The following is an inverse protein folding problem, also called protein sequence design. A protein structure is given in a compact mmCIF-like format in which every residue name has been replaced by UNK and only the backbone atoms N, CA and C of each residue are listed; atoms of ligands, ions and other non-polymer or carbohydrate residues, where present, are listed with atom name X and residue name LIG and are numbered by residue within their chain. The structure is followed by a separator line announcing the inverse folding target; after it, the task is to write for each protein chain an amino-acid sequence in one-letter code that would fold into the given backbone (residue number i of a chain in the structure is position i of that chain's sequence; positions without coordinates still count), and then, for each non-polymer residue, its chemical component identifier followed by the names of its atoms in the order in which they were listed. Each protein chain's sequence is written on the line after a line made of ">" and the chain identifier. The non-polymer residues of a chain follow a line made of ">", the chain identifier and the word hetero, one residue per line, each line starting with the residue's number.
data_IF_241488172543
#
_entry.id   IF_241488172543
#
_cell.length_a   1.000
_cell.length_b   1.000
_cell.length_c   1.000
_cell.angle_alpha   90.00
_cell.angle_beta   90.00
_cell.angle_gamma   90.00
#
_symmetry.space_group_name_H-M   'P 1'
#
loop_
_entity.id
_entity.type
_entity.pdbx_description
1 polymer ?
#
# COMPACT_ATOMS: atom_id res chain seq x y z
N UNK A 1 44.62 -17.98 10.92
CA UNK A 1 43.86 -16.98 11.50
C UNK A 1 42.32 -17.75 12.38
N UNK A 2 42.35 -17.02 13.56
CA UNK A 2 41.28 -17.05 14.58
C UNK A 2 39.90 -16.93 13.73
N UNK A 3 38.82 -17.52 13.56
CA UNK A 3 37.68 -16.63 13.05
C UNK A 3 37.19 -15.80 14.04
N UNK A 4 36.93 -14.77 13.45
CA UNK A 4 36.43 -13.57 13.96
C UNK A 4 34.48 -13.89 14.42
N UNK A 5 34.75 -13.99 15.50
CA UNK A 5 32.69 -14.25 16.05
C UNK A 5 32.27 -12.92 15.53
N UNK A 6 30.98 -12.69 15.08
CA UNK A 6 30.88 -11.25 14.55
C UNK A 6 29.33 -11.40 15.63
N UNK A 7 29.43 -11.71 16.47
CA UNK A 7 28.29 -12.30 17.51
C UNK A 7 27.59 -10.48 17.67
N UNK A 8 27.90 -9.65 17.55
CA UNK A 8 27.05 -8.29 17.62
C UNK A 8 26.45 -8.01 16.32
N UNK A 9 26.56 -8.49 15.43
CA UNK A 9 25.62 -7.91 14.42
C UNK A 9 24.55 -8.83 14.48
N UNK A 10 23.05 -8.11 13.19
CA UNK A 10 22.21 -8.83 12.79
C UNK A 10 22.51 -10.18 12.10
N UNK A 11 21.54 -11.07 11.94
CA UNK A 11 21.47 -12.30 11.16
C UNK A 11 21.67 -12.22 9.68
N UNK A 12 20.87 -11.11 9.32
CA UNK A 12 20.72 -10.83 7.99
C UNK A 12 22.21 -10.04 7.45
N UNK A 13 22.55 -9.35 8.23
CA UNK A 13 24.10 -8.64 8.28
C UNK A 13 25.43 -9.60 7.78
N UNK A 14 24.77 -10.67 9.03
CA UNK A 14 25.83 -11.88 9.08
C UNK A 14 25.86 -12.48 7.74
N UNK A 15 24.97 -13.29 7.19
CA UNK A 15 24.21 -13.66 5.96
C UNK A 15 24.86 -12.90 4.86
N UNK A 16 24.86 -11.57 4.30
CA UNK A 16 25.32 -10.84 3.25
C UNK A 16 26.88 -10.96 3.89
N UNK A 17 27.47 -10.83 4.69
CA UNK A 17 28.89 -10.45 4.73
C UNK A 17 29.33 -12.43 4.24
N UNK A 18 28.72 -13.28 4.72
CA UNK A 18 29.38 -14.82 4.00
C UNK A 18 28.99 -14.88 2.64
N UNK A 19 27.62 -14.47 1.90
CA UNK A 19 27.54 -14.44 0.69
C UNK A 19 28.61 -13.62 -0.14
N UNK A 20 29.02 -12.66 0.85
CA UNK A 20 29.97 -11.85 -0.38
C UNK A 20 31.52 -12.15 -0.56
N UNK A 21 31.73 -12.59 0.71
CA UNK A 21 33.35 -14.09 0.92
C UNK A 21 32.84 -15.16 0.25
N UNK A 22 31.77 -15.58 0.03
CA UNK A 22 31.94 -17.19 -0.91
C UNK A 22 31.79 -16.73 -2.24
N UNK A 23 30.98 -15.54 -2.56
CA UNK A 23 31.33 -14.88 -3.99
C UNK A 23 32.80 -14.30 -4.79
N UNK A 24 33.81 -13.90 -3.81
CA UNK A 24 34.88 -13.34 -4.06
C UNK A 24 35.71 -14.83 -3.97
N UNK A 25 35.07 -16.14 -3.80
CA UNK A 25 35.76 -17.54 -3.94
C UNK A 25 36.83 -17.64 -2.73
N UNK A 26 36.35 -16.56 -1.62
CA UNK A 26 37.60 -17.12 -0.49
C UNK A 26 37.48 -17.94 0.31
N UNK A 27 36.09 -18.60 0.59
CA UNK A 27 35.44 -20.18 1.68
C UNK A 27 34.09 -20.32 0.80
N UNK A 28 34.61 -21.70 1.25
CA UNK A 28 33.56 -23.14 0.95
C UNK A 28 32.36 -22.44 1.79
N UNK A 29 31.28 -22.57 1.01
CA UNK A 29 29.67 -22.73 1.99
C UNK A 29 29.42 -22.97 3.47
N UNK A 30 30.00 -24.48 3.88
CA UNK A 30 30.11 -25.04 5.15
C UNK A 30 31.28 -24.05 5.85
N UNK A 31 32.35 -23.52 5.13
CA UNK A 31 33.32 -22.82 5.99
C UNK A 31 32.89 -21.63 6.23
N UNK A 32 32.58 -20.77 5.12
CA UNK A 32 31.15 -19.41 5.39
C UNK A 32 30.44 -19.37 6.69
N UNK A 33 29.59 -20.41 6.59
CA UNK A 33 28.49 -20.39 7.60
C UNK A 33 29.04 -21.01 8.76
N UNK A 34 30.03 -21.49 8.77
CA UNK A 34 30.70 -21.72 10.41
C UNK A 34 31.55 -20.04 10.44
N UNK A 35 31.92 -20.19 10.05
CA UNK A 35 32.44 -18.58 10.43
C UNK A 35 31.96 -17.33 10.67
N UNK A 36 30.60 -17.12 9.99
CA UNK A 36 29.61 -16.31 10.19
C UNK A 36 29.08 -16.81 11.30
N UNK A 37 28.44 -17.93 12.02
CA UNK A 37 27.96 -18.48 12.55
C UNK A 37 26.17 -18.69 12.05
N UNK A 38 25.82 -18.89 10.71
CA UNK A 38 24.71 -19.08 10.20
C UNK A 38 24.66 -20.63 9.90
N UNK A 39 23.06 -20.96 9.81
CA UNK A 39 22.56 -22.27 9.31
C UNK A 39 23.46 -22.36 8.02
N UNK A 40 24.09 -23.34 7.24
CA UNK A 40 24.28 -23.49 6.05
C UNK A 40 23.27 -24.14 5.44
N UNK A 41 21.79 -24.44 5.53
CA UNK A 41 20.57 -24.45 4.69
C UNK A 41 20.71 -22.85 4.35
N UNK A 42 20.46 -22.46 5.72
CA UNK A 42 19.71 -20.83 5.53
C UNK A 42 20.71 -20.02 4.81
N UNK A 43 21.66 -20.19 4.35
CA UNK A 43 22.93 -19.71 3.63
C UNK A 43 22.77 -20.32 2.14
N UNK A 44 22.69 -21.38 2.20
CA UNK A 44 22.40 -21.89 0.64
C UNK A 44 20.93 -21.67 0.05
N UNK A 45 19.61 -21.50 0.67
CA UNK A 45 18.75 -20.86 0.13
C UNK A 45 18.64 -19.51 -0.17
N UNK A 46 19.04 -18.79 0.54
CA UNK A 46 19.79 -17.60 0.52
C UNK A 46 20.69 -17.07 -0.91
N UNK A 47 21.53 -18.02 -1.14
CA UNK A 47 22.40 -17.73 -2.41
C UNK A 47 21.27 -18.06 -3.75
N UNK A 48 20.11 -19.08 -3.11
CA UNK A 48 18.99 -19.28 -4.59
C UNK A 48 18.09 -18.35 -4.68
N UNK A 49 18.25 -17.11 -3.67
CA UNK A 49 17.65 -16.17 -4.37
C UNK A 49 16.09 -16.31 -3.25
N UNK A 50 16.28 -17.15 -1.87
CA UNK A 50 15.00 -17.37 -0.81
C UNK A 50 14.77 -15.48 -0.31
N UNK A 51 13.45 -15.07 -0.21
CA UNK A 51 13.36 -14.35 0.56
C UNK A 51 13.69 -14.15 2.36
N UNK A 52 13.78 -13.76 2.93
CA UNK A 52 13.78 -13.74 4.53
C UNK A 52 12.34 -13.87 5.18
N UNK A 53 12.40 -14.85 5.65
CA UNK A 53 10.88 -15.11 6.34
C UNK A 53 9.96 -14.03 6.46
N UNK A 54 10.57 -13.03 7.21
CA UNK A 54 10.13 -11.98 7.97
C UNK A 54 9.47 -11.54 6.30
N UNK A 55 10.71 -10.60 5.77
CA UNK A 55 9.84 -10.31 4.16
C UNK A 55 8.63 -11.05 3.57
N UNK A 56 8.86 -12.12 3.77
CA UNK A 56 8.07 -13.33 2.91
C UNK A 56 6.82 -12.93 3.50
N UNK A 57 6.62 -12.91 4.91
CA UNK A 57 5.41 -12.54 5.73
C UNK A 57 4.72 -11.48 5.79
N UNK A 58 5.71 -10.37 5.65
CA UNK A 58 5.38 -9.03 5.22
C UNK A 58 4.84 -8.80 3.75
N UNK A 59 5.28 -9.81 2.95
CA UNK A 59 4.38 -9.99 1.23
C UNK A 59 3.44 -10.30 1.38
N UNK A 60 2.84 -11.56 2.53
CA UNK A 60 1.90 -12.25 2.49
C UNK A 60 0.38 -11.58 3.11
N UNK A 61 1.47 -10.16 3.39
CA UNK A 61 -0.09 -9.38 4.80
C UNK A 61 -0.90 -9.17 3.56
N UNK A 62 -2.41 -9.59 3.71
CA UNK A 62 -3.46 -9.13 3.52
C UNK A 62 -4.04 -7.32 3.91
N UNK A 63 -3.62 -7.12 5.16
CA UNK A 63 -3.62 -5.97 5.77
C UNK A 63 -2.35 -4.70 6.07
N UNK A 64 -2.21 -3.59 5.37
CA UNK A 64 -1.10 -3.04 6.09
C UNK A 64 -0.97 -3.10 7.25
N UNK A 65 0.32 -2.83 7.66
CA UNK A 65 0.98 -2.84 8.97
C UNK A 65 -0.24 -1.99 9.85
N UNK A 66 -0.30 -0.34 10.00
CA UNK A 66 -0.95 0.40 10.77
C UNK A 66 -2.59 -0.21 11.02
N UNK A 67 -2.95 -0.85 9.91
CA UNK A 67 -4.54 -1.62 9.85
C UNK A 67 -4.62 -2.65 10.85
N UNK A 68 -3.54 -3.77 10.27
CA UNK A 68 -3.46 -4.69 11.40
C UNK A 68 -2.99 -4.55 12.94
N UNK A 69 -2.58 -3.61 13.25
CA UNK A 69 -2.07 -3.31 14.30
C UNK A 69 -3.21 -2.79 15.50
N UNK A 70 -3.94 -2.22 14.64
CA UNK A 70 -5.55 -1.60 15.08
C UNK A 70 -6.46 -2.94 15.43
N UNK A 71 -6.11 -3.88 14.40
CA UNK A 71 -7.64 -4.96 14.76
C UNK A 71 -6.41 -5.81 15.70
N UNK A 72 -5.54 -5.72 15.80
CA UNK A 72 -4.38 -6.76 17.19
C UNK A 72 -4.77 -5.88 18.33
N UNK A 73 -4.65 -4.61 18.38
CA UNK A 73 -5.27 -4.16 19.77
C UNK A 73 -6.55 -4.38 20.30
N UNK A 74 -7.18 -4.13 19.02
CA UNK A 74 -9.12 -4.36 19.58
C UNK A 74 -9.14 -5.58 19.53
N UNK A 75 -8.74 -6.68 18.99
CA UNK A 75 -9.01 -8.07 19.36
C UNK A 75 -8.55 -8.56 20.89
N UNK A 76 -7.26 -7.98 21.22
CA UNK A 76 -6.77 -7.77 22.67
C UNK A 76 -7.55 -6.86 23.69
N UNK A 77 -8.45 -6.33 23.08
CA UNK A 77 -9.07 -4.90 24.24
C UNK A 77 -10.75 -6.28 24.57
N UNK A 78 -10.82 -6.82 23.24
CA UNK A 78 -12.15 -7.59 23.79
C UNK A 78 -11.78 -9.40 24.21
N UNK A 79 -10.19 -9.57 24.16
CA UNK A 79 -10.24 -10.36 25.26
C UNK A 79 -10.27 -10.09 25.98
N UNK A 80 -9.99 -8.98 27.00
CA UNK A 80 -10.06 -8.74 28.33
C UNK A 80 -11.34 -8.14 28.75
N UNK A 81 -12.30 -8.00 28.03
CA UNK A 81 -14.05 -7.87 28.23
C UNK A 81 -14.76 -8.82 28.82
N UNK A 82 -14.50 -10.20 28.71
CA UNK A 82 -14.79 -11.40 28.50
C UNK A 82 -16.28 -11.57 27.54
N UNK A 83 -15.86 -10.73 26.41
CA UNK A 83 -16.99 -10.81 25.10
C UNK A 83 -15.70 -11.56 23.94
N UNK A 84 -16.39 -12.65 23.95
CA UNK A 84 -15.81 -13.35 22.80
C UNK A 84 -15.94 -13.04 21.62
N UNK A 85 -15.14 -12.81 20.70
CA UNK A 85 -15.34 -12.40 19.19
C UNK A 85 -16.15 -13.04 18.45
N UNK A 86 -17.79 -12.89 18.01
CA UNK A 86 -18.41 -13.58 17.20
C UNK A 86 -17.90 -13.32 15.85
N UNK A 87 -17.87 -14.57 14.89
CA UNK A 87 -16.94 -14.62 13.85
C UNK A 87 -18.11 -13.82 13.04
N UNK A 88 -19.32 -13.90 13.40
CA UNK A 88 -20.21 -13.02 12.11
C UNK A 88 -20.87 -11.51 13.05
N UNK A 89 -20.01 -11.20 13.96
CA UNK A 89 -20.11 -9.47 14.45
C UNK A 89 -19.32 -8.80 12.83
N UNK A 90 -19.97 -8.13 12.01
CA UNK A 90 -19.12 -7.38 10.66
C UNK A 90 -18.30 -6.26 11.37
N UNK A 91 -16.93 -6.19 11.19
CA UNK A 91 -16.07 -5.43 11.19
C UNK A 91 -16.40 -3.92 11.08
N UNK A 92 -17.46 -3.83 10.02
CA UNK A 92 -18.00 -2.70 9.93
C UNK A 92 -18.84 -1.49 10.92
N UNK A 93 -19.27 -1.77 12.18
CA UNK A 93 -19.61 -1.68 13.30
C UNK A 93 -18.61 -0.14 14.02
N UNK A 94 -17.31 -1.41 13.75
CA UNK A 94 -16.36 -0.86 14.51
C UNK A 94 -15.35 0.18 13.43
N UNK A 95 -15.18 -0.21 12.71
CA UNK A 95 -14.33 1.22 11.35
C UNK A 95 -15.18 2.65 11.50
N UNK A 96 -16.76 2.37 11.91
CA UNK A 96 -17.27 3.53 12.10
C UNK A 96 -17.01 4.31 13.17
N UNK A 97 -16.84 3.55 14.02
CA UNK A 97 -16.57 4.14 15.45
C UNK A 97 -15.28 4.55 15.55
N UNK A 98 -13.84 3.96 14.75
CA UNK A 98 -13.21 4.31 14.32
C UNK A 98 -12.95 5.68 13.85
N UNK A 99 -13.74 5.91 12.69
CA UNK A 99 -13.78 6.79 11.69
C UNK A 99 -13.87 8.19 12.48
N UNK A 100 -15.33 8.44 13.38
CA UNK A 100 -15.54 9.20 13.92
C UNK A 100 -14.70 9.74 15.45
N UNK A 101 -13.99 9.15 16.02
CA UNK A 101 -13.04 9.38 16.90
C UNK A 101 -11.93 9.91 16.86
N UNK A 102 -11.40 9.61 14.98
CA UNK A 102 -10.61 10.71 14.42
C UNK A 102 -11.00 11.71 14.41
N UNK A 103 -12.05 11.88 13.45
CA UNK A 103 -12.68 12.96 13.08
C UNK A 103 -13.01 13.96 14.28
N UNK A 104 -13.39 13.86 15.49
CA UNK A 104 -13.10 14.40 16.72
C UNK A 104 -12.15 14.59 17.30
N UNK A 105 -10.69 14.34 17.15
CA UNK A 105 -9.65 14.21 17.62
C UNK A 105 -9.17 15.46 17.01
N UNK A 106 -9.46 15.68 15.26
CA UNK A 106 -8.61 16.55 14.68
C UNK A 106 -9.59 17.78 14.89
N UNK A 107 -10.62 17.92 14.62
CA UNK A 107 -11.97 18.91 14.92
C UNK A 107 -11.08 19.47 16.55
N UNK A 108 -11.36 18.96 17.33
CA UNK A 108 -10.55 19.17 18.66
C UNK A 108 -9.41 20.16 18.89
N UNK A 109 -8.48 19.27 18.00
CA UNK A 109 -6.82 20.09 17.80
C UNK A 109 -6.74 21.12 16.79
N UNK A 110 -7.70 20.90 16.01
CA UNK A 110 -7.92 22.75 15.07
C UNK A 110 -8.73 23.48 16.37
N UNK A 111 -9.85 23.36 17.39
CA UNK A 111 -10.47 24.14 17.99
C UNK A 111 -9.31 25.00 18.65
N UNK A 112 -8.14 24.02 19.36
CA UNK A 112 -7.41 24.44 20.40
C UNK A 112 -6.28 25.02 20.09
N UNK A 113 -6.16 25.03 18.18
CA UNK A 113 -5.48 26.00 17.80
C UNK A 113 -5.73 27.49 17.22
N UNK A 114 -7.23 27.68 17.28
CA UNK A 114 -7.76 28.61 17.48
C UNK A 114 -8.11 29.79 18.56
N UNK A 115 -8.45 28.70 19.41
CA UNK A 115 -8.61 29.46 20.51
C UNK A 115 -6.81 30.18 21.31
N UNK A 116 -5.85 29.18 20.85
CA UNK A 116 -4.48 29.55 21.46
C UNK A 116 -3.85 30.65 20.47
N UNK A 117 -4.74 31.04 19.34
CA UNK A 117 -4.41 32.67 18.55
C UNK A 117 -5.39 33.92 18.74
N UNK A 118 -6.50 33.45 19.47
CA UNK A 118 -7.78 34.30 20.22
C UNK A 118 -7.32 34.90 21.46
N UNK A 119 -6.25 34.04 22.46
CA UNK A 119 -5.43 34.36 24.09
C UNK A 119 -4.47 35.71 23.60
N UNK A 120 -3.95 35.52 22.10
CA UNK A 120 -2.91 36.45 22.23
C UNK A 120 -3.15 37.84 21.49
N UNK A 121 -3.96 38.65 22.09
CA UNK A 121 -4.41 39.65 22.04
C UNK A 121 -3.21 40.49 22.13
N UNK A 122 -1.96 40.41 21.65
CA UNK A 122 -1.04 41.81 21.42
C UNK A 122 0.13 41.61 20.88
N UNK A 123 0.17 41.34 19.32
CA UNK A 123 1.22 41.97 18.55
C UNK A 123 0.83 42.69 17.03
N UNK A 124 0.51 43.84 17.72
CA UNK A 124 0.57 44.71 16.25
C UNK A 124 2.22 44.89 16.09
N UNK A 125 2.74 44.61 15.49
CA UNK A 125 4.40 44.59 14.95
C UNK A 125 4.57 43.31 14.16
N UNK A 126 5.03 43.94 12.86
CA UNK A 126 5.45 43.27 12.23
C UNK A 126 5.00 42.30 11.05
N UNK A 127 3.99 42.26 10.11
CA UNK A 127 3.79 41.98 9.20
C UNK A 127 4.91 41.66 8.40
N UNK A 128 5.79 40.68 8.41
CA UNK A 128 6.95 40.49 7.79
C UNK A 128 6.70 39.00 7.36
N UNK A 129 5.56 38.23 7.00
CA UNK A 129 5.45 36.64 7.29
C UNK A 129 5.87 36.77 5.47
N UNK A 130 6.28 35.99 5.45
CA UNK A 130 6.96 35.91 4.01
C UNK A 130 5.35 35.57 3.39
N UNK A 131 5.30 36.24 1.77
CA UNK A 131 4.55 35.60 1.02
C UNK A 131 4.64 34.05 0.45
N UNK A 132 4.49 33.16 0.81
CA UNK A 132 4.97 31.57 0.47
C UNK A 132 3.31 31.10 0.32
N UNK A 133 2.20 32.25 -0.31
CA UNK A 133 0.98 31.73 -0.85
C UNK A 133 0.28 31.47 -1.80
N UNK A 134 1.19 32.45 -2.66
CA UNK A 134 0.76 32.16 -4.20
C UNK A 134 1.10 30.71 -4.49
N UNK A 135 2.50 30.46 -4.24
CA UNK A 135 2.65 29.12 -5.01
C UNK A 135 1.83 28.01 -4.60
N UNK A 136 1.37 28.20 -3.24
CA UNK A 136 0.83 26.62 -3.31
C UNK A 136 -0.48 27.17 -3.66
N UNK A 137 -1.56 27.72 -3.75
CA UNK A 137 -2.23 28.08 -4.81
C UNK A 137 -2.76 27.85 -5.76
N UNK A 138 -1.77 28.17 -7.17
CA UNK A 138 -1.20 27.55 -8.18
C UNK A 138 -1.06 25.90 -8.38
N UNK A 139 -0.13 25.21 -7.23
CA UNK A 139 -0.09 24.19 -7.66
C UNK A 139 -1.59 23.10 -7.30
N UNK A 140 -2.68 24.13 -6.34
CA UNK A 140 -3.99 23.49 -5.70
C UNK A 140 -4.96 23.94 -7.43
N UNK A 141 -4.75 24.74 -8.03
CA UNK A 141 -5.20 24.77 -9.33
C UNK A 141 -4.84 24.08 -10.08
N UNK A 142 -3.55 23.58 -10.77
CA UNK A 142 -2.73 22.79 -11.15
C UNK A 142 -3.60 21.34 -11.12
N UNK A 143 -3.27 20.81 -10.17
CA UNK A 143 -4.00 19.58 -9.49
C UNK A 143 -5.27 19.77 -9.81
N UNK A 144 -6.37 20.58 -9.42
CA UNK A 144 -7.61 20.28 -9.92
C UNK A 144 -7.68 20.11 -11.41
N UNK A 145 -7.21 21.24 -11.85
CA UNK A 145 -7.62 20.81 -14.00
C UNK A 145 -6.96 19.78 -14.12
N UNK A 146 -5.37 19.01 -13.87
CA UNK A 146 -4.91 17.60 -13.96
C UNK A 146 -6.23 16.75 -13.75
N UNK A 147 -7.11 17.17 -12.39
CA UNK A 147 -7.88 16.23 -12.05
C UNK A 147 -9.53 15.79 -12.95
N UNK A 148 -9.74 16.82 -13.68
CA UNK A 148 -10.79 17.27 -14.59
C UNK A 148 -10.12 16.40 -15.75
N UNK A 149 -9.00 16.98 -16.48
CA UNK A 149 -8.25 16.33 -17.60
C UNK A 149 -8.33 15.24 -17.44
N UNK A 150 -7.99 14.60 -16.65
CA UNK A 150 -8.14 13.04 -16.60
C UNK A 150 -9.43 11.94 -15.90
N UNK A 151 -10.88 12.88 -15.64
CA UNK A 151 -12.07 12.70 -15.63
C UNK A 151 -12.31 12.70 -16.90
N UNK A 152 -12.48 13.79 -17.91
CA UNK A 152 -12.68 13.34 -19.27
C UNK A 152 -11.70 12.63 -20.74
N UNK A 153 -11.05 12.65 -20.36
CA UNK A 153 -10.36 11.73 -20.96
C UNK A 153 -10.81 9.74 -20.52
N UNK A 154 -11.51 9.34 -19.38
CA UNK A 154 -11.28 8.29 -18.77
C UNK A 154 -13.75 8.42 -19.29
N UNK A 155 -13.72 9.69 -19.58
CA UNK A 155 -15.26 9.46 -19.67
C UNK A 155 -15.48 9.64 -21.60
N UNK A 156 -14.12 10.26 -22.08
CA UNK A 156 -13.95 9.80 -23.60
C UNK A 156 -13.77 8.01 -23.86
N UNK A 157 -12.85 7.27 -22.94
CA UNK A 157 -12.68 6.11 -23.46
C UNK A 157 -14.53 5.10 -22.96
N UNK A 158 -14.65 5.20 -21.44
CA UNK A 158 -16.01 4.67 -21.63
C UNK A 158 -17.20 5.16 -23.12
N UNK A 159 -17.14 6.48 -23.05
CA UNK A 159 -18.18 6.47 -24.84
C UNK A 159 -17.55 5.59 -25.93
N UNK A 160 -16.64 5.78 -26.30
CA UNK A 160 -16.11 4.84 -26.80
C UNK A 160 -16.70 3.28 -26.59
N UNK A 161 -15.71 3.00 -25.69
CA UNK A 161 -16.19 1.42 -25.25
C UNK A 161 -17.86 1.41 -25.87
N UNK A 162 -18.76 1.82 -24.64
CA UNK A 162 -20.24 1.77 -25.76
C UNK A 162 -20.67 2.12 -26.65
N UNK A 163 -19.61 2.89 -27.86
CA UNK A 163 -20.23 2.85 -28.82
C UNK A 163 -19.63 1.53 -29.62
N UNK A 164 -18.52 1.48 -29.57
CA UNK A 164 -18.13 -0.17 -30.02
C UNK A 164 -19.00 -1.39 -29.69
N UNK A 165 -19.95 -1.18 -28.56
CA UNK A 165 -20.45 -2.38 -27.93
C UNK A 165 -21.80 -2.26 -28.86
N UNK A 166 -22.50 -0.82 -28.58
CA UNK A 166 -23.16 -0.90 -29.91
C UNK A 166 -23.05 -1.34 -31.31
N UNK A 167 -22.14 -1.09 -31.86
CA UNK A 167 -22.07 -1.75 -33.05
C UNK A 167 -21.63 -3.17 -33.37
N UNK A 168 -21.41 -3.91 -31.94
CA UNK A 168 -21.41 -4.88 -32.31
C UNK A 168 -22.55 -5.47 -32.17
N UNK A 169 -23.39 -5.17 -31.37
CA UNK A 169 -25.23 -5.71 -31.44
C UNK A 169 -25.26 -5.63 -32.36
N UNK A 170 -25.39 -4.57 -32.80
CA UNK A 170 -26.44 -4.22 -34.59
C UNK A 170 -25.41 -5.19 -35.06
N UNK A 171 -24.18 -5.56 -35.46
CA UNK A 171 -24.21 -6.60 -36.30
C UNK A 171 -24.50 -7.83 -35.87
N UNK A 172 -24.69 -8.01 -34.42
CA UNK A 172 -25.59 -9.52 -34.19
C UNK A 172 -26.64 -9.37 -34.63
N UNK A 173 -27.29 -8.60 -34.58
CA UNK A 173 -29.06 -8.47 -34.08
C UNK A 173 -29.18 -8.24 -35.93
N UNK A 174 -28.18 -8.29 -37.10
CA UNK A 174 -28.62 -7.76 -38.73
C UNK A 174 -29.25 -9.42 -39.11
N UNK A 175 -30.29 -9.27 -39.47
CA UNK A 175 -31.21 -9.98 -40.31
C UNK A 175 -30.42 -11.39 -40.82
N UNK A 176 -29.93 -12.25 -41.12
CA UNK A 176 -29.21 -13.07 -42.02
C UNK A 176 -29.96 -12.52 -43.14
N UNK A 177 -28.75 -12.43 -44.33
CA UNK A 177 -30.18 -12.71 -45.42
C UNK A 177 -30.32 -13.83 -45.62
N UNK A 178 -31.55 -14.06 -46.33
CA UNK A 178 -32.33 -15.01 -46.84
C UNK A 178 -31.15 -15.66 -48.11
N UNK A 179 -31.07 -17.02 -47.71
CA UNK A 179 -29.77 -17.47 -49.07
C UNK A 179 -31.20 -18.10 -50.09
N UNK A 180 -31.25 -17.03 -50.69
CA UNK A 180 -31.69 -17.33 -51.88
C UNK A 180 -31.76 -18.84 -51.97
N UNK A 181 -32.47 -19.70 -52.20
CA UNK A 181 -32.47 -20.80 -52.30
C UNK A 181 -31.88 -21.08 -54.28
N UNK A 182 -30.95 -22.44 -54.16
CA UNK A 182 -31.10 -22.29 -55.47
C UNK A 182 -31.98 -23.44 -56.08
N UNK A 183 -32.53 -22.60 -56.94
CA UNK A 183 -33.72 -23.06 -57.74
C UNK A 183 -32.76 -24.24 -58.50
N UNK A 184 -32.95 -25.29 -58.36
CA UNK A 184 -32.55 -26.43 -59.43
C UNK A 184 -33.48 -26.39 -60.72
N UNK A 185 -33.11 -25.88 -61.38
CA UNK A 185 -33.82 -26.01 -62.67
C UNK A 185 -33.73 -27.83 -63.35
N UNK A 186 -34.95 -28.85 -63.56
CA UNK A 186 -34.87 -29.70 -64.02
C UNK A 186 -34.84 -30.09 -65.42
#
# INVERSE_FOLDING_TARGET
>A
MAPQHHHGLPDEERMALAMADIAKGKYRLREAAGLYNVKPSTLSDRMRGRKPRQKAQTARQRLPEPKERVMVEWCQQLALTAHPLNRNDPPEAHAILMADENLKLNNMLCAKVQDKQRSRGHFQGAARCYTMGEGLEMKRKEAEEAGRKKREAEEKRAQKQANQERRQKEKMNMPRPYKNGNFCAI
#
